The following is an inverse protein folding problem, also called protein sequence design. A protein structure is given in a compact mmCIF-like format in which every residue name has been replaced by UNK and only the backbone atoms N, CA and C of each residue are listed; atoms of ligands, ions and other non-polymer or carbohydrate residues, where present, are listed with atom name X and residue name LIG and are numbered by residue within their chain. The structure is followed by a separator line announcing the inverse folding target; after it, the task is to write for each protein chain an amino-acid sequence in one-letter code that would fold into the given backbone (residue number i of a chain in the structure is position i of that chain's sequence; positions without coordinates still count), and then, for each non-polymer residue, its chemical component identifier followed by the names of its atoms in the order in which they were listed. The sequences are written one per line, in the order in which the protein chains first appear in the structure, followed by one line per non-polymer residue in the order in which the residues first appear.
data_IF_398003868847
#
_entry.id   IF_398003868847
#
_cell.length_a   1.000
_cell.length_b   1.000
_cell.length_c   1.000
_cell.angle_alpha   90.00
_cell.angle_beta   90.00
_cell.angle_gamma   90.00
#
_symmetry.space_group_name_H-M   'P 1'
#
loop_
_entity.id
_entity.type
_entity.pdbx_description
1 polymer ?
#
# COMPACT_ATOMS: atom_id res chain seq x y z
N UNK A 1 3.71 8.02 -18.50
CA UNK A 1 3.08 8.45 -18.94
C UNK A 1 1.72 7.34 -18.07
N UNK A 2 1.95 5.73 -17.83
CA UNK A 2 0.91 5.24 -16.92
C UNK A 2 1.42 5.76 -15.30
N UNK A 3 2.16 5.97 -14.81
CA UNK A 3 2.31 6.36 -13.43
C UNK A 3 1.33 7.58 -13.08
N UNK A 4 1.32 8.16 -13.48
CA UNK A 4 0.18 9.53 -13.78
C UNK A 4 -1.39 9.68 -13.71
N UNK A 5 -1.59 8.67 -15.05
CA UNK A 5 -2.64 8.15 -15.02
C UNK A 5 -3.19 6.70 -13.76
N UNK A 6 -2.43 5.91 -13.54
CA UNK A 6 -2.71 5.23 -12.17
C UNK A 6 -2.55 5.72 -10.76
N UNK A 7 -1.81 7.05 -10.55
CA UNK A 7 -2.10 7.85 -9.38
C UNK A 7 -3.41 8.46 -9.64
N UNK A 8 -3.93 8.62 -10.38
CA UNK A 8 -5.40 9.33 -10.27
C UNK A 8 -6.36 8.53 -10.30
N UNK A 9 -6.49 7.78 -11.12
CA UNK A 9 -7.43 6.32 -11.01
C UNK A 9 -7.70 5.54 -9.93
N UNK A 10 -6.35 5.81 -8.84
CA UNK A 10 -6.62 5.14 -7.70
C UNK A 10 -7.26 6.48 -6.40
N UNK A 11 -6.57 7.68 -6.68
CA UNK A 11 -7.48 8.78 -6.18
C UNK A 11 -8.72 8.92 -6.39
N UNK A 12 -9.41 8.41 -7.30
CA UNK A 12 -10.97 8.50 -8.02
C UNK A 12 -11.27 7.07 -7.75
N UNK A 13 -10.81 6.07 -6.94
CA UNK A 13 -11.19 4.70 -6.92
C UNK A 13 -12.41 4.82 -6.06
N UNK A 14 -13.34 5.50 -5.12
CA UNK A 14 -13.99 5.70 -4.46
C UNK A 14 -15.36 6.03 -5.41
N UNK A 15 -15.06 6.67 -6.76
CA UNK A 15 -15.77 7.30 -7.30
C UNK A 15 -16.04 6.32 -8.14
N UNK A 16 -15.32 5.73 -8.88
CA UNK A 16 -15.46 4.26 -9.65
C UNK A 16 -16.24 3.56 -9.37
N UNK A 17 -15.77 3.08 -7.87
CA UNK A 17 -16.69 2.50 -6.93
C UNK A 17 -17.96 2.56 -7.10
N UNK A 18 -18.47 3.76 -6.85
CA UNK A 18 -19.97 4.20 -6.63
C UNK A 18 -20.66 4.30 -8.02
N UNK A 19 -19.85 4.40 -9.49
CA UNK A 19 -20.47 3.98 -11.01
C UNK A 19 -20.83 2.85 -10.56
N UNK A 20 -20.24 1.74 -10.41
CA UNK A 20 -20.24 0.01 -10.34
C UNK A 20 -21.93 0.19 -9.84
N UNK A 21 -22.37 -1.04 -11.27
CA UNK A 21 -23.85 -1.18 -11.00
C UNK A 21 -24.26 -2.30 -11.15
N UNK A 22 -25.14 -2.93 -10.16
CA UNK A 22 -25.95 -4.26 -10.16
C UNK A 22 -26.55 -4.54 -8.46
N UNK A 23 -27.35 -5.41 -8.30
CA UNK A 23 -27.60 -5.82 -7.59
C UNK A 23 -27.35 -6.11 -6.49
N UNK A 24 -26.57 -7.13 -6.85
CA UNK A 24 -25.87 -8.00 -5.32
C UNK A 24 -24.39 -8.02 -5.82
N UNK A 25 -23.55 -7.61 -6.94
CA UNK A 25 -22.17 -7.62 -7.15
C UNK A 25 -22.06 -6.04 -8.21
N UNK A 26 -21.45 -5.02 -7.75
CA UNK A 26 -21.84 -3.63 -8.50
C UNK A 26 -20.40 -4.76 -9.24
N UNK A 27 -20.67 -4.23 -10.58
CA UNK A 27 -19.49 -4.36 -11.38
C UNK A 27 -19.25 -3.53 -12.62
N UNK A 28 -17.85 -2.74 -12.80
CA UNK A 28 -17.55 -2.14 -13.89
C UNK A 28 -17.21 -2.32 -15.13
N UNK A 29 -18.02 -2.07 -16.01
CA UNK A 29 -17.80 -2.55 -17.78
C UNK A 29 -16.51 -1.70 -18.26
N UNK A 30 -16.11 -2.40 -19.04
CA UNK A 30 -15.53 -1.78 -19.93
C UNK A 30 -15.86 -0.04 -20.88
N UNK A 31 -17.27 -0.29 -21.13
CA UNK A 31 -17.42 1.22 -21.37
C UNK A 31 -17.67 1.95 -20.59
N UNK A 32 -18.08 1.83 -19.29
CA UNK A 32 -18.08 2.82 -18.05
C UNK A 32 -16.58 3.31 -17.88
N UNK A 33 -15.91 2.29 -17.91
CA UNK A 33 -14.05 2.73 -17.54
C UNK A 33 -13.39 3.72 -18.85
N UNK A 34 -14.51 3.39 -20.14
CA UNK A 34 -13.19 3.96 -21.13
C UNK A 34 -14.68 5.33 -21.01
N UNK A 35 -15.48 5.81 -20.68
CA UNK A 35 -16.16 6.82 -20.71
C UNK A 35 -15.57 7.92 -19.88
N UNK A 36 -14.98 7.05 -18.77
CA UNK A 36 -14.62 7.97 -17.56
C UNK A 36 -13.67 9.21 -17.49
N UNK A 37 -14.09 10.34 -17.30
CA UNK A 37 -13.07 11.46 -17.37
C UNK A 37 -12.30 11.73 -16.76
N UNK A 38 -10.64 11.90 -17.78
CA UNK A 38 -9.28 11.73 -16.97
C UNK A 38 -8.54 13.21 -17.50
N UNK A 39 -8.74 14.17 -16.26
CA UNK A 39 -8.20 15.13 -16.51
C UNK A 39 -6.87 15.08 -16.92
N UNK A 40 -6.06 15.66 -18.17
CA UNK A 40 -4.96 15.43 -18.79
C UNK A 40 -3.88 16.96 -18.56
N UNK A 41 -3.07 17.29 -16.98
CA UNK A 41 -2.55 18.36 -17.13
C UNK A 41 -1.05 18.34 -18.21
N UNK A 42 -0.50 19.76 -18.41
CA UNK A 42 0.90 19.47 -18.94
C UNK A 42 1.67 18.92 -18.74
N UNK A 43 2.45 17.70 -19.75
CA UNK A 43 3.44 17.14 -19.08
C UNK A 43 4.60 17.10 -17.93
N UNK A 44 4.94 18.32 -18.20
CA UNK A 44 5.53 18.78 -16.93
C UNK A 44 5.22 18.41 -15.11
N UNK A 45 3.94 18.56 -15.43
CA UNK A 45 2.95 19.02 -13.71
C UNK A 45 2.89 17.37 -14.00
N UNK A 46 2.31 16.32 -14.91
CA UNK A 46 2.20 14.82 -14.65
C UNK A 46 3.80 14.22 -13.95
N UNK A 47 5.00 14.82 -14.61
CA UNK A 47 6.22 14.67 -14.10
C UNK A 47 6.49 14.90 -12.68
N UNK A 48 6.18 16.25 -12.00
CA UNK A 48 6.44 16.67 -10.55
C UNK A 48 5.46 15.96 -9.67
N UNK A 49 4.38 15.35 -10.22
CA UNK A 49 3.58 14.95 -9.23
C UNK A 49 3.41 13.26 -9.02
N UNK A 50 4.30 12.34 -10.32
CA UNK A 50 4.76 11.73 -10.42
C UNK A 50 6.17 11.20 -9.13
N UNK A 51 6.55 12.06 -9.15
CA UNK A 51 8.11 12.25 -8.61
C UNK A 51 7.73 12.26 -6.81
N UNK A 52 6.37 13.92 -6.88
CA UNK A 52 6.50 13.85 -5.37
C UNK A 52 5.72 12.22 -4.81
N UNK A 53 5.11 11.76 -5.53
CA UNK A 53 4.40 10.21 -4.88
C UNK A 53 5.15 9.31 -4.72
N UNK A 54 6.08 9.41 -5.76
CA UNK A 54 7.45 8.09 -5.64
C UNK A 54 8.32 8.52 -4.19
N UNK A 55 8.31 10.18 -3.74
CA UNK A 55 9.30 10.15 -2.61
C UNK A 55 8.78 9.93 -1.38
N UNK A 56 6.79 10.58 -1.33
CA UNK A 56 6.32 10.08 -0.58
C UNK A 56 5.94 8.25 -0.28
N UNK A 57 5.65 7.64 -0.85
CA UNK A 57 5.71 6.13 -0.85
C UNK A 57 7.38 5.48 -0.30
N UNK A 58 8.08 6.22 -0.43
CA UNK A 58 9.64 5.95 -0.10
C UNK A 58 9.55 6.31 1.04
N UNK A 59 9.18 7.44 1.67
CA UNK A 59 9.10 7.54 3.22
C UNK A 59 8.55 6.84 3.88
N UNK A 60 6.73 6.20 3.13
CA UNK A 60 6.04 5.20 3.84
C UNK A 60 6.96 3.69 3.87
N UNK A 61 7.43 3.05 3.36
CA UNK A 61 8.11 2.24 3.17
C UNK A 61 9.34 2.37 4.30
N UNK A 62 10.03 3.55 3.91
CA UNK A 62 11.50 3.61 5.65
C UNK A 62 10.29 3.46 6.66
N UNK A 63 9.84 4.02 6.88
CA UNK A 63 8.63 4.16 8.32
C UNK A 63 8.01 2.83 8.71
N UNK A 64 7.38 2.41 7.90
CA UNK A 64 6.99 0.63 7.82
C UNK A 64 8.36 0.15 8.46
N UNK A 65 9.59 -0.48 7.62
CA UNK A 65 10.24 -0.79 8.63
C UNK A 65 10.76 -0.61 9.56
N UNK A 66 10.72 0.60 9.95
CA UNK A 66 11.10 1.29 11.66
C UNK A 66 10.15 0.96 12.07
N UNK A 67 8.64 0.54 12.49
CA UNK A 67 7.66 0.20 12.72
C UNK A 67 7.95 -1.27 12.78
N UNK A 68 8.10 -2.31 11.67
CA UNK A 68 8.36 -3.72 12.11
C UNK A 68 9.68 -3.69 12.92
N UNK A 69 10.88 -2.80 13.15
CA UNK A 69 12.09 -3.14 13.60
C UNK A 69 11.68 -3.05 15.14
N UNK A 70 10.92 -2.05 14.98
CA UNK A 70 10.38 -1.68 16.72
C UNK A 70 9.09 -2.80 17.14
N UNK A 71 8.77 -3.40 16.38
CA UNK A 71 8.02 -4.52 16.54
C UNK A 71 8.79 -5.55 17.17
N UNK A 72 9.83 -6.24 16.31
CA UNK A 72 10.63 -7.44 16.73
C UNK A 72 11.35 -7.13 17.96
N UNK A 73 11.76 -5.63 18.12
CA UNK A 73 12.40 -5.71 19.18
C UNK A 73 11.56 -5.93 20.76
N UNK A 74 10.54 -5.17 20.61
CA UNK A 74 9.52 -5.49 21.60
C UNK A 74 9.20 -6.95 21.83
N UNK A 75 9.07 -8.05 20.94
CA UNK A 75 8.84 -9.40 20.64
C UNK A 75 9.72 -9.76 21.40
N UNK A 76 10.79 -9.47 20.83
CA UNK A 76 12.44 -10.34 21.40
C UNK A 76 12.64 -10.27 22.63
N UNK A 77 12.68 -8.46 23.29
CA UNK A 77 12.77 -8.39 24.63
C UNK A 77 11.59 -8.87 25.71
N UNK A 78 10.51 -9.07 25.34
CA UNK A 78 9.32 -9.81 26.07
C UNK A 78 9.75 -11.64 26.38
N UNK A 79 10.45 -12.13 25.15
CA UNK A 79 10.44 -13.24 25.25
C UNK A 79 12.01 -13.42 25.85
N UNK A 80 12.78 -12.90 25.88
CA UNK A 80 14.40 -12.70 26.92
C UNK A 80 13.58 -12.80 28.38
N UNK A 81 12.66 -11.97 28.60
CA UNK A 81 12.31 -11.80 29.83
C UNK A 81 11.59 -12.88 30.61
N UNK A 82 10.97 -13.54 29.70
CA UNK A 82 9.67 -14.40 30.15
C UNK A 82 10.78 -15.84 29.86
N UNK A 83 11.71 -16.10 29.16
CA UNK A 83 12.19 -17.15 29.06
C UNK A 83 13.89 -17.43 29.93
N UNK A 84 14.51 -16.39 30.61
CA UNK A 84 15.39 -16.45 31.26
C UNK A 84 16.87 -16.67 30.48
N UNK A 85 17.07 -16.05 29.78
CA UNK A 85 18.47 -16.19 29.26
C UNK A 85 18.51 -16.98 27.61
N UNK A 86 18.43 -16.44 26.21
CA UNK A 86 18.98 -16.17 25.14
C UNK A 86 19.12 -17.62 24.32
N UNK A 87 17.67 -18.51 23.98
CA UNK A 87 17.93 -19.19 23.13
C UNK A 87 16.97 -19.33 22.14
N UNK A 88 16.71 -18.32 21.47
CA UNK A 88 15.60 -18.14 20.22
C UNK A 88 15.77 -17.56 19.32
N UNK A 89 16.52 -17.77 18.03
CA UNK A 89 16.58 -17.03 17.09
C UNK A 89 15.87 -17.88 15.70
N UNK A 90 15.56 -18.98 16.43
CA UNK A 90 14.81 -20.37 15.40
C UNK A 90 13.41 -20.18 15.42
N UNK A 91 12.35 -19.58 16.19
CA UNK A 91 11.29 -19.65 16.00
C UNK A 91 10.88 -18.36 15.14
N UNK A 92 10.91 -17.21 15.18
CA UNK A 92 10.61 -15.97 14.42
C UNK A 92 10.64 -16.09 13.08
N UNK A 93 11.11 -17.55 11.93
CA UNK A 93 11.34 -17.12 10.88
C UNK A 93 10.32 -18.14 10.22
N UNK A 94 9.31 -18.95 11.27
CA UNK A 94 8.16 -19.95 11.16
C UNK A 94 6.61 -18.87 11.12
N UNK A 95 6.91 -17.64 12.04
CA UNK A 95 5.69 -16.88 12.13
C UNK A 95 5.22 -16.03 10.92
N UNK A 96 6.37 -15.50 10.46
CA UNK A 96 5.98 -14.36 9.49
C UNK A 96 5.36 -15.01 8.22
N UNK A 97 5.16 -16.58 8.04
CA UNK A 97 4.64 -17.15 7.33
C UNK A 97 3.05 -16.91 6.81
N UNK A 98 2.90 -16.67 8.59
CA UNK A 98 0.91 -17.14 8.26
C UNK A 98 0.25 -15.77 9.12
N UNK A 99 0.87 -14.65 8.85
CA UNK A 99 -0.05 -13.59 8.84
C UNK A 99 0.16 -12.96 7.30
N UNK A 100 0.30 -13.27 6.34
CA UNK A 100 -0.20 -12.79 5.16
C UNK A 100 -0.97 -13.79 4.37
#
# INVERSE_FOLDING_TARGET
MSDHLWLYLMSEYENLRQLASGNNQPNLNAEMIASYSVPLPPLELQYELVKQAMEMRQKIEHRKREVDELRFRITSEIEAAIMGENDFCAMYSSLSSEVF
#
